data_IF_969249740668
#
_entry.id   IF_969249740668
#
_cell.length_a   1.000
_cell.length_b   1.000
_cell.length_c   1.000
_cell.angle_alpha   90.00
_cell.angle_beta   90.00
_cell.angle_gamma   90.00
#
_symmetry.space_group_name_H-M   'P 1'
#
loop_
_entity.id
_entity.type
_entity.pdbx_description
1 polymer ?
#
# COMPACT_ATOMS: atom_id res chain seq x y z
N UNK A 1 -1.09 -13.94 -1.20
CA UNK A 1 0.00 -14.38 -1.23
C UNK A 1 0.65 -14.19 -0.05
N UNK A 2 1.02 -15.45 0.28
CA UNK A 2 1.39 -15.97 2.03
C UNK A 2 1.77 -15.43 2.81
N UNK A 3 1.12 -15.35 4.28
CA UNK A 3 1.77 -15.02 5.56
C UNK A 3 2.92 -15.55 5.15
N UNK A 4 4.54 -14.39 5.25
CA UNK A 4 5.27 -14.91 5.65
C UNK A 4 6.18 -14.69 7.28
N UNK A 5 6.20 -15.89 7.70
CA UNK A 5 6.55 -16.04 9.09
C UNK A 5 8.34 -15.11 9.10
N UNK A 6 8.82 -14.79 10.88
CA UNK A 6 10.06 -14.27 10.88
C UNK A 6 11.06 -15.31 11.11
N UNK A 7 10.56 -16.59 11.00
CA UNK A 7 11.43 -17.62 10.82
C UNK A 7 12.04 -18.30 9.30
N UNK A 8 10.78 -18.04 8.92
CA UNK A 8 11.26 -18.07 7.34
C UNK A 8 11.85 -16.86 6.63
N UNK A 9 11.98 -15.76 7.21
CA UNK A 9 12.93 -14.58 6.62
C UNK A 9 14.45 -14.70 7.23
N UNK A 10 14.46 -15.05 8.47
CA UNK A 10 15.61 -15.46 9.21
C UNK A 10 16.36 -16.60 8.41
N UNK A 11 15.80 -17.77 8.29
CA UNK A 11 15.99 -18.83 7.34
C UNK A 11 16.85 -18.12 6.16
N UNK A 12 16.18 -17.66 5.50
CA UNK A 12 16.86 -17.18 3.79
C UNK A 12 18.10 -16.17 4.29
N UNK A 13 18.01 -15.59 5.49
CA UNK A 13 19.25 -14.22 5.90
C UNK A 13 20.15 -15.23 6.19
N UNK A 14 20.00 -16.25 6.84
CA UNK A 14 21.27 -16.86 7.87
C UNK A 14 22.02 -17.96 6.56
N UNK A 15 21.09 -18.52 5.73
CA UNK A 15 21.90 -18.80 4.27
C UNK A 15 22.81 -18.03 3.63
N UNK A 16 22.57 -17.16 3.19
CA UNK A 16 23.00 -15.87 2.69
C UNK A 16 23.81 -14.79 2.74
N UNK A 17 24.78 -15.48 3.40
CA UNK A 17 26.00 -14.30 4.13
C UNK A 17 26.87 -13.11 3.15
N UNK A 18 26.99 -13.77 2.25
CA UNK A 18 27.03 -12.53 1.07
C UNK A 18 26.03 -11.49 0.91
N UNK A 19 24.63 -11.68 0.93
CA UNK A 19 23.62 -11.00 0.44
C UNK A 19 22.43 -10.59 1.68
N UNK A 20 23.14 -10.89 2.94
CA UNK A 20 22.09 -10.58 4.62
C UNK A 20 21.90 -8.96 3.90
N UNK A 21 22.99 -8.16 3.81
CA UNK A 21 22.59 -6.47 3.71
C UNK A 21 21.83 -6.61 2.43
N UNK A 22 21.63 -7.35 1.46
CA UNK A 22 20.77 -7.09 0.21
C UNK A 22 19.30 -7.24 0.74
N UNK A 23 19.29 -8.87 1.16
CA UNK A 23 17.79 -9.52 1.94
C UNK A 23 17.41 -8.21 3.37
N UNK A 24 18.07 -7.70 3.97
CA UNK A 24 17.68 -6.26 4.55
C UNK A 24 16.85 -5.39 3.82
N UNK A 25 17.93 -5.22 2.89
CA UNK A 25 17.25 -3.87 2.18
C UNK A 25 15.72 -4.46 0.84
N UNK A 26 16.00 -5.79 0.93
CA UNK A 26 14.69 -6.73 -0.04
C UNK A 26 13.35 -6.50 0.93
N UNK A 27 13.86 -6.70 2.16
CA UNK A 27 12.72 -6.79 3.51
C UNK A 27 11.54 -5.65 3.72
N UNK A 28 12.78 -4.42 3.33
CA UNK A 28 12.32 -3.26 3.83
C UNK A 28 11.91 -2.76 2.75
N UNK A 29 12.30 -2.88 1.29
CA UNK A 29 11.24 -2.11 0.28
C UNK A 29 10.26 -3.20 -0.32
N UNK A 30 9.62 -4.13 0.50
CA UNK A 30 8.68 -5.08 0.33
C UNK A 30 7.88 -4.53 1.32
N UNK A 31 8.12 -3.80 2.29
CA UNK A 31 7.31 -3.39 3.49
C UNK A 31 6.85 -1.64 3.20
N UNK A 32 7.72 -0.70 2.62
CA UNK A 32 7.90 0.21 1.85
C UNK A 32 6.59 -0.02 0.91
N UNK A 33 7.02 -0.79 -0.20
CA UNK A 33 5.87 -1.43 -1.32
C UNK A 33 4.55 -1.50 -0.66
N UNK A 34 4.44 -2.06 0.16
CA UNK A 34 2.83 -2.47 0.44
C UNK A 34 2.56 -1.65 1.21
N UNK A 35 3.25 -0.96 2.21
CA UNK A 35 2.32 0.27 2.78
C UNK A 35 2.18 1.64 2.01
N UNK A 36 2.61 1.65 0.47
CA UNK A 36 2.43 2.78 0.07
C UNK A 36 1.09 1.92 -1.03
N UNK A 37 0.97 0.88 -1.78
CA UNK A 37 0.26 -0.14 -1.76
C UNK A 37 -1.23 0.15 -1.26
N UNK A 38 -0.98 -0.14 0.46
CA UNK A 38 -2.65 -0.19 1.27
C UNK A 38 -2.82 1.79 1.58
N UNK A 39 -1.63 2.52 1.03
CA UNK A 39 -2.27 4.13 1.09
C UNK A 39 -2.99 4.66 0.13
N UNK A 40 -2.87 3.54 -1.20
CA UNK A 40 -3.22 3.96 -2.85
C UNK A 40 -4.51 3.52 -2.37
N UNK A 41 -4.84 2.01 -1.95
CA UNK A 41 -5.83 1.40 -1.29
C UNK A 41 -7.27 2.33 -0.91
N UNK A 42 -6.74 2.90 0.24
CA UNK A 42 -7.36 3.99 0.76
C UNK A 42 -8.07 5.25 -0.01
N UNK A 43 -7.36 5.52 -0.80
CA UNK A 43 -7.72 6.92 -2.00
C UNK A 43 -8.10 6.19 -2.96
N UNK A 44 -7.72 5.13 -3.12
CA UNK A 44 -8.65 4.69 -4.66
C UNK A 44 -10.46 4.25 -4.34
N UNK A 45 -10.36 3.96 -2.53
CA UNK A 45 -11.91 3.90 -2.16
C UNK A 45 -12.75 5.20 -2.07
N UNK A 46 -12.28 6.24 -1.71
CA UNK A 46 -12.71 7.40 -1.73
C UNK A 46 -13.12 8.04 -3.58
N UNK A 47 -11.98 7.65 -4.24
CA UNK A 47 -11.90 8.36 -5.75
C UNK A 47 -13.38 7.26 -5.89
N UNK A 48 -14.14 5.96 -5.74
CA UNK A 48 -14.79 5.08 -5.98
C UNK A 48 -15.89 5.74 -5.69
N UNK A 49 -16.43 5.85 -3.85
CA UNK A 49 -17.52 6.79 -3.72
C UNK A 49 -17.55 7.91 -3.93
N UNK A 50 -16.27 9.05 -4.47
CA UNK A 50 -16.86 10.35 -5.32
C UNK A 50 -17.48 9.83 -6.48
N UNK A 51 -17.50 8.57 -7.04
CA UNK A 51 -17.61 8.56 -8.24
C UNK A 51 -19.08 7.95 -7.94
N UNK A 52 -19.60 7.18 -7.38
CA UNK A 52 -20.48 6.92 -7.45
C UNK A 52 -21.61 7.87 -7.03
N UNK A 53 -21.54 8.61 -6.01
CA UNK A 53 -22.16 9.71 -5.34
C UNK A 53 -22.27 10.79 -6.41
N UNK A 54 -21.38 11.10 -7.30
CA UNK A 54 -21.41 11.83 -7.93
C UNK A 54 -21.96 12.03 -9.38
N UNK A 55 -21.49 10.69 -10.15
CA UNK A 55 -21.67 10.24 -11.41
C UNK A 55 -21.05 11.00 -12.80
N UNK A 56 -19.67 11.13 -12.48
CA UNK A 56 -19.06 12.05 -13.32
C UNK A 56 -19.83 12.21 -15.20
N UNK A 57 -20.11 13.00 -15.96
CA UNK A 57 -20.65 13.29 -16.99
C UNK A 57 -19.04 13.38 -18.36
N UNK A 58 -18.23 13.59 -17.57
CA UNK A 58 -16.99 13.74 -18.80
C UNK A 58 -15.54 13.42 -18.11
N UNK A 59 -15.05 12.89 -19.16
CA UNK A 59 -13.74 12.47 -18.89
C UNK A 59 -12.66 13.71 -17.94
N UNK A 60 -12.77 14.93 -17.99
CA UNK A 60 -12.18 15.55 -16.92
C UNK A 60 -12.74 15.72 -15.76
N UNK A 61 -14.56 15.40 -15.67
CA UNK A 61 -14.92 15.42 -14.54
C UNK A 61 -14.07 13.85 -13.43
N UNK A 62 -14.35 12.90 -14.48
CA UNK A 62 -13.38 12.00 -13.83
C UNK A 62 -12.48 12.28 -13.23
N UNK A 63 -11.53 12.77 -14.07
CA UNK A 63 -9.74 13.06 -13.90
C UNK A 63 -9.47 13.71 -12.84
N UNK A 64 -10.72 14.91 -12.06
CA UNK A 64 -10.33 15.58 -11.53
C UNK A 64 -10.94 15.21 -10.24
N UNK A 65 -11.23 13.70 -10.13
CA UNK A 65 -12.03 12.78 -8.96
C UNK A 65 -10.59 12.57 -8.32
N UNK A 66 -9.68 12.13 -9.06
CA UNK A 66 -8.12 11.58 -8.44
C UNK A 66 -7.18 12.98 -8.45
N UNK A 67 -7.47 13.58 -9.28
CA UNK A 67 -6.49 14.85 -9.00
C UNK A 67 -6.93 15.78 -7.61
N UNK A 68 -7.81 15.44 -6.73
CA UNK A 68 -8.33 15.93 -5.11
C UNK A 68 -7.05 14.97 -4.45
N UNK A 69 -6.82 13.91 -5.21
CA UNK A 69 -5.94 13.39 -3.80
C UNK A 69 -4.45 13.06 -4.49
N UNK A 70 -4.18 13.21 -5.67
CA UNK A 70 -2.53 13.55 -5.86
C UNK A 70 -1.55 14.37 -5.19
N UNK A 71 -2.01 15.12 -3.98
CA UNK A 71 -1.41 15.43 -3.19
C UNK A 71 -1.15 15.27 -1.37
N UNK A 72 -1.64 14.14 -1.48
CA UNK A 72 -2.21 13.58 -0.12
C UNK A 72 -1.43 13.22 0.98
N UNK A 73 -0.03 13.58 1.00
CA UNK A 73 0.89 14.37 2.26
C UNK A 73 0.36 14.79 3.59
N UNK A 74 -0.93 15.47 3.18
CA UNK A 74 -1.49 16.11 4.56
C UNK A 74 -2.93 15.32 5.08
N UNK A 75 -3.52 14.38 4.23
CA UNK A 75 -4.11 13.41 4.06
C UNK A 75 -4.67 12.17 5.17
N UNK A 76 -3.55 11.95 5.70
CA UNK A 76 -3.94 10.48 6.59
C UNK A 76 -5.07 10.73 7.52
N UNK A 77 -4.95 11.99 8.23
CA UNK A 77 -6.27 12.26 9.05
C UNK A 77 -7.53 12.70 8.52
N UNK A 78 -7.47 13.34 7.46
CA UNK A 78 -8.98 13.42 6.69
C UNK A 78 -9.19 12.32 6.01
N UNK A 79 -8.44 11.68 5.36
CA UNK A 79 -8.31 10.80 4.01
C UNK A 79 -9.80 9.35 5.25
N UNK A 80 -8.41 9.27 6.26
CA UNK A 80 -9.27 8.43 7.62
C UNK A 80 -10.60 8.47 7.90
N UNK A 81 -10.78 9.55 8.00
CA UNK A 81 -12.32 10.02 8.57
C UNK A 81 -13.17 10.16 7.39
N UNK A 82 -12.90 10.78 6.12
CA UNK A 82 -13.83 10.29 5.11
C UNK A 82 -14.04 8.87 4.63
N UNK A 83 -12.96 8.19 4.44
CA UNK A 83 -13.27 6.39 4.74
C UNK A 83 -14.16 5.66 5.45
N UNK A 84 -13.52 6.40 6.90
CA UNK A 84 -15.19 6.04 7.87
C UNK A 84 -16.58 6.21 7.66
N UNK A 85 -16.40 7.04 7.40
CA UNK A 85 -17.64 7.82 6.98
C UNK A 85 -18.65 7.35 5.64
N UNK A 86 -17.28 7.36 4.48
CA UNK A 86 -18.19 6.31 3.43
C UNK A 86 -18.57 5.41 3.48
N UNK A 87 -17.43 4.48 4.10
CA UNK A 87 -17.80 2.69 3.94
C UNK A 87 -18.33 2.15 5.34
N UNK A 88 -18.32 3.26 6.24
CA UNK A 88 -19.20 2.43 7.84
C UNK A 88 -17.95 1.97 8.49
N UNK A 89 -16.80 2.00 8.34
CA UNK A 89 -16.19 1.23 8.96
C UNK A 89 -16.01 1.55 10.77
N UNK A 90 -16.19 0.22 11.17
CA UNK A 90 -16.27 0.28 12.89
C UNK A 90 -15.10 0.94 13.20
N UNK A 91 -14.83 1.66 14.67
CA UNK A 91 -13.74 2.35 15.11
C UNK A 91 -12.72 1.39 15.61
N UNK A 92 -12.53 0.10 15.53
CA UNK A 92 -11.64 -0.53 15.93
C UNK A 92 -10.47 -0.89 14.81
N UNK A 93 -11.25 -1.17 13.60
CA UNK A 93 -10.54 -1.85 12.49
C UNK A 93 -9.81 0.10 11.18
N UNK A 94 -10.59 1.17 11.99
CA UNK A 94 -10.44 2.22 11.81
C UNK A 94 -9.18 2.85 12.09
N UNK A 95 -8.58 2.77 13.44
CA UNK A 95 -7.78 2.81 14.42
C UNK A 95 -6.46 1.53 13.87
N UNK A 96 -6.43 0.61 13.80
CA UNK A 96 -6.03 -0.40 13.46
C UNK A 96 -4.96 0.67 11.44
N UNK A 97 -5.95 0.70 11.30
CA UNK A 97 -5.49 1.29 9.76
C UNK A 97 -4.74 2.47 9.42
N UNK A 98 -5.20 3.38 10.86
CA UNK A 98 -3.92 4.77 11.04
C UNK A 98 -3.11 4.27 11.36
N UNK A 99 -3.09 3.39 12.40
CA UNK A 99 -1.75 3.23 13.35
C UNK A 99 -0.82 2.23 12.09
N UNK A 100 -1.17 1.67 11.39
CA UNK A 100 -0.48 1.01 9.90
C UNK A 100 -0.14 1.82 9.10
N UNK A 101 -0.57 3.29 8.72
CA UNK A 101 -0.24 4.27 8.10
C UNK A 101 0.63 5.20 8.90
N UNK A 102 0.25 5.41 10.09
CA UNK A 102 0.95 5.83 10.84
C UNK A 102 2.61 5.13 10.89
N UNK A 103 2.89 3.92 11.07
CA UNK A 103 4.24 3.27 10.96
C UNK A 103 4.68 3.17 9.80
N UNK A 104 4.21 3.38 8.64
CA UNK A 104 4.44 3.52 6.92
C UNK A 104 5.10 4.58 6.88
N UNK A 105 4.68 6.22 7.85
CA UNK A 105 5.46 7.03 7.59
C UNK A 105 6.54 6.73 8.53
N UNK A 106 6.51 6.33 9.60
CA UNK A 106 7.87 6.30 10.42
C UNK A 106 8.81 5.39 9.51
N UNK A 107 8.70 4.45 8.58
CA UNK A 107 9.33 3.39 7.83
C UNK A 107 10.15 4.15 6.84
N UNK A 108 9.36 5.34 6.03
CA UNK A 108 9.79 5.97 4.56
C UNK A 108 10.60 7.11 5.24
N UNK A 109 10.24 7.90 6.45
CA UNK A 109 11.23 9.20 6.35
C UNK A 109 12.17 8.69 8.01
N UNK A 110 12.01 8.47 8.94
CA UNK A 110 12.96 8.17 10.35
C UNK A 110 13.52 6.78 10.90
N UNK A 111 13.23 6.14 10.02
CA UNK A 111 13.49 4.41 10.92
C UNK A 111 14.78 3.62 10.55
N UNK A 112 15.85 4.18 9.34
CA UNK A 112 16.83 3.90 9.24
C UNK A 112 17.63 5.20 9.89
N UNK A 113 17.56 6.32 10.05
CA UNK A 113 18.02 7.49 10.71
C UNK A 113 17.81 7.02 12.50
N UNK A 114 16.91 6.54 13.12
CA UNK A 114 17.29 5.51 14.26
C UNK A 114 17.35 4.73 14.91
N UNK A 115 17.77 3.59 13.79
CA UNK A 115 18.00 1.92 14.08
C UNK A 115 19.32 2.24 13.35
N UNK A 116 20.35 2.97 12.41
CA UNK A 116 21.32 2.83 12.24
C UNK A 116 22.42 1.97 12.48
N UNK A 117 22.75 1.62 13.78
CA UNK A 117 23.53 1.36 14.43
C UNK A 117 23.27 0.16 14.76
N UNK A 118 21.84 -0.32 14.54
CA UNK A 118 21.35 -2.01 14.62
C UNK A 118 22.17 -2.68 13.47
N UNK A 119 22.41 -1.96 12.36
CA UNK A 119 22.61 -2.53 11.16
C UNK A 119 24.16 -3.25 11.02
N UNK A 120 25.22 -2.53 12.08
CA UNK A 120 26.31 -2.87 12.53
C UNK A 120 26.68 -4.40 13.11
N UNK A 121 25.36 -5.18 13.12
CA UNK A 121 25.69 -6.42 13.99
C UNK A 121 24.16 -7.12 13.44
N UNK A 122 24.55 -8.62 13.46
CA UNK A 122 24.22 -9.69 12.94
C UNK A 122 22.97 -9.72 13.40
N UNK A 123 22.98 -9.47 15.01
CA UNK A 123 21.69 -9.51 15.82
C UNK A 123 20.85 -8.31 15.61
N UNK A 124 21.77 -7.13 15.02
CA UNK A 124 20.96 -5.54 14.93
C UNK A 124 19.97 -5.53 13.27
N UNK A 125 21.10 -6.41 12.31
CA UNK A 125 20.49 -6.75 10.93
C UNK A 125 18.87 -7.86 11.34
N UNK A 126 19.21 -9.00 11.82
CA UNK A 126 18.02 -9.87 12.43
C UNK A 126 16.77 -9.34 13.29
N UNK A 127 16.48 -8.27 14.11
CA UNK A 127 16.09 -7.38 14.26
C UNK A 127 14.97 -5.78 13.35
N UNK A 128 16.15 -5.59 12.47
CA UNK A 128 15.36 -4.70 11.58
C UNK A 128 14.52 -5.37 10.62
N UNK A 129 14.85 -6.86 10.18
CA UNK A 129 14.57 -7.97 8.96
C UNK A 129 12.67 -8.20 9.84
N UNK A 130 12.84 -8.53 11.73
CA UNK A 130 11.56 -8.46 12.40
C UNK A 130 10.21 -7.51 12.10
N UNK A 131 11.21 -5.88 12.21
CA UNK A 131 10.19 -4.46 12.36
C UNK A 131 9.29 -4.51 10.93
N UNK A 132 10.21 -5.15 9.74
CA UNK A 132 9.82 -5.00 8.12
C UNK A 132 8.80 -6.09 8.30
N UNK A 133 9.08 -7.67 8.75
CA UNK A 133 8.13 -8.66 8.65
C UNK A 133 6.99 -8.48 9.68
N UNK A 134 7.20 -8.05 10.87
CA UNK A 134 5.93 -7.34 10.99
C UNK A 134 4.79 -6.12 10.85
N UNK A 135 6.07 -5.16 10.40
CA UNK A 135 5.24 -4.65 9.29
C UNK A 135 3.94 -5.08 8.45
N UNK A 136 4.72 -5.78 7.38
CA UNK A 136 4.10 -6.39 6.41
C UNK A 136 2.80 -7.09 6.89
N UNK A 137 2.84 -8.24 7.68
CA UNK A 137 1.76 -8.99 8.73
C UNK A 137 0.63 -7.73 8.76
N UNK A 138 0.53 -6.89 9.15
CA UNK A 138 -0.22 -5.77 9.93
C UNK A 138 -0.89 -4.86 8.91
N UNK A 139 -0.14 -4.89 7.21
CA UNK A 139 -0.44 -4.22 6.63
C UNK A 139 -1.31 -5.17 5.67
N UNK A 140 -0.87 -6.63 6.19
CA UNK A 140 -2.00 -7.58 5.30
C UNK A 140 -3.31 -7.88 6.05
N UNK A 141 -3.38 -7.72 7.39
CA UNK A 141 -4.63 -7.76 8.48
C UNK A 141 -5.40 -6.65 8.01
N UNK A 142 -4.83 -5.85 7.95
CA UNK A 142 -5.70 -4.30 7.59
C UNK A 142 -6.43 -4.85 5.98
N UNK A 143 -5.58 -4.75 5.07
CA UNK A 143 -6.52 -5.57 3.86
C UNK A 143 -7.29 -6.08 3.89
N UNK A 144 -7.03 -7.26 4.68
CA UNK A 144 -7.98 -8.61 4.56
C UNK A 144 -9.36 -7.97 5.24
N UNK A 145 -9.56 -6.36 6.40
CA UNK A 145 -10.59 -5.99 7.04
C UNK A 145 -11.17 -5.20 5.76
N UNK A 146 -10.24 -4.31 5.72
CA UNK A 146 -10.97 -3.37 4.78
C UNK A 146 -11.65 -4.08 2.83
N UNK A 147 -10.83 -5.22 2.57
CA UNK A 147 -11.96 -6.19 1.49
C UNK A 147 -13.36 -6.43 1.97
N UNK A 148 -13.44 -6.79 3.66
CA UNK A 148 -14.89 -6.79 4.01
C UNK A 148 -15.80 -5.91 3.64
N UNK A 149 -15.57 -4.55 4.11
CA UNK A 149 -16.03 -3.04 3.73
C UNK A 149 -15.85 -2.89 2.70
N UNK A 150 -14.75 -3.02 1.84
CA UNK A 150 -14.65 -2.73 0.02
C UNK A 150 -16.17 -3.80 -1.28
N UNK A 151 -15.98 -5.03 0.20
CA UNK A 151 -17.51 -6.10 -0.68
C UNK A 151 -18.77 -5.71 -0.13
N UNK A 152 -19.26 -5.13 0.35
CA UNK A 152 -20.43 -4.45 1.22
C UNK A 152 -20.74 -3.33 0.38
N UNK A 153 -19.72 -2.42 0.60
CA UNK A 153 -19.94 -0.88 -0.42
C UNK A 153 -20.08 -1.19 -1.78
N UNK A 154 -19.24 -2.00 -2.27
CA UNK A 154 -19.26 -2.42 -4.22
C UNK A 154 -21.01 -3.45 -3.95
N UNK A 155 -21.46 -3.69 -2.93
CA UNK A 155 -23.06 -4.83 -3.46
C UNK A 155 -23.40 -3.62 -3.54
N UNK A 156 -23.69 -2.08 -2.38
CA UNK A 156 -24.86 -1.40 -2.50
C UNK A 156 -24.95 -0.25 -3.62
N UNK A 157 -23.35 -0.74 -4.02
CA UNK A 157 -22.96 0.70 -5.57
C UNK A 157 -23.27 -0.14 -6.21
N UNK A 158 -23.77 -1.31 -6.59
CA UNK A 158 -24.16 -2.19 -8.35
C UNK A 158 -22.59 -2.22 -8.65
N UNK A 159 -21.50 -2.32 -7.87
CA UNK A 159 -20.50 -2.89 -8.82
C UNK A 159 -20.46 -4.08 -8.60
N UNK A 160 -20.32 -5.03 -9.66
CA UNK A 160 -20.05 -6.45 -9.66
C UNK A 160 -18.59 -7.27 -9.53
N UNK A 161 -18.62 -8.34 -8.75
CA UNK A 161 -17.26 -9.15 -9.15
C UNK A 161 -16.83 -9.33 -10.37
N UNK A 162 -17.84 -9.91 -11.60
CA UNK A 162 -17.43 -9.84 -12.62
C UNK A 162 -16.88 -8.63 -13.52
N UNK A 163 -17.48 -7.42 -13.37
CA UNK A 163 -17.19 -6.25 -14.17
C UNK A 163 -15.86 -5.89 -14.03
N UNK A 164 -15.57 -5.97 -12.60
CA UNK A 164 -14.20 -5.73 -11.60
C UNK A 164 -13.31 -6.81 -12.24
N UNK A 165 -13.69 -8.07 -12.66
CA UNK A 165 -12.40 -9.06 -13.36
C UNK A 165 -12.30 -8.64 -14.71
N UNK A 166 -13.43 -8.36 -15.25
CA UNK A 166 -13.33 -7.90 -16.71
C UNK A 166 -12.04 -6.39 -16.93
N UNK A 167 -12.14 -6.20 -16.27
CA UNK A 167 -11.34 -4.35 -16.59
C UNK A 167 -9.93 -4.40 -15.79
N UNK A 168 -9.86 -5.59 -14.99
CA UNK A 168 -8.64 -6.15 -14.47
C UNK A 168 -8.20 -6.77 -15.53
N UNK A 169 -8.69 -7.60 -16.10
CA UNK A 169 -8.20 -8.78 -17.38
C UNK A 169 -7.40 -7.98 -18.87
N UNK A 170 -8.69 -6.77 -18.97
CA UNK A 170 -7.89 -6.13 -20.06
C UNK A 170 -7.15 -5.00 -19.76
N UNK A 171 -7.12 -4.73 -18.63
CA UNK A 171 -5.59 -4.17 -18.37
C UNK A 171 -4.41 -5.11 -18.65
N UNK A 172 -4.65 -5.79 -17.71
CA UNK A 172 -3.34 -6.69 -18.11
C UNK A 172 -2.81 -6.72 -19.61
N UNK A 173 -4.02 -7.41 -20.21
CA UNK A 173 -3.84 -7.19 -22.11
C UNK A 173 -3.04 -6.37 -22.25
N UNK A 174 -3.71 -5.00 -21.56
CA UNK A 174 -3.00 -3.52 -22.39
C UNK A 174 -1.82 -3.18 -21.98
N UNK A 175 -1.01 -3.80 -20.86
CA UNK A 175 0.24 -3.77 -20.62
C UNK A 175 1.19 -5.00 -21.23
N UNK A 176 1.05 -6.06 -21.03
CA UNK A 176 1.29 -7.43 -21.86
C UNK A 176 2.67 -6.82 -22.90
N UNK A 177 1.83 -6.45 -24.03
CA UNK A 177 2.52 -5.82 -25.08
C UNK A 177 3.26 -4.85 -25.29
N UNK A 178 3.05 -3.13 -23.79
CA UNK A 178 3.53 -2.18 -24.27
C UNK A 178 5.05 -2.28 -23.81
N UNK A 179 6.15 -1.90 -24.58
CA UNK A 179 7.33 -2.08 -25.01
C UNK A 179 7.67 -0.48 -24.33
N UNK A 180 8.36 -0.79 -23.06
CA UNK A 180 8.91 0.09 -22.26
C UNK A 180 9.57 1.19 -22.93
N UNK A 181 9.24 2.55 -22.82
CA UNK A 181 10.49 3.22 -23.44
C UNK A 181 11.96 3.52 -22.76
N UNK A 182 12.94 2.68 -23.44
CA UNK A 182 14.15 2.63 -22.20
C UNK A 182 15.19 3.89 -22.50
N UNK A 183 14.32 5.06 -22.98
CA UNK A 183 14.77 6.92 -23.03
C UNK A 183 14.50 7.36 -21.81
N UNK A 184 13.51 6.81 -21.26
CA UNK A 184 13.03 7.42 -19.99
C UNK A 184 14.15 7.88 -18.78
N UNK A 185 14.27 9.47 -18.84
CA UNK A 185 14.80 10.37 -17.81
C UNK A 185 14.09 9.87 -16.73
N UNK A 186 15.10 9.23 -15.83
CA UNK A 186 14.18 9.23 -14.20
C UNK A 186 14.27 10.68 -13.09
N UNK A 187 15.09 11.81 -14.25
CA UNK A 187 14.93 13.31 -13.38
C UNK A 187 14.46 14.28 -13.81
N UNK A 188 13.31 13.70 -15.05
CA UNK A 188 12.55 14.67 -15.49
C UNK A 188 11.09 14.70 -14.79
N UNK A 189 10.56 13.31 -13.90
CA UNK A 189 9.34 13.19 -13.33
C UNK A 189 9.33 13.98 -12.13
N UNK A 190 10.37 14.43 -11.45
CA UNK A 190 10.35 15.28 -9.93
C UNK A 190 10.72 16.85 -9.66
N UNK A 191 10.76 17.22 -11.03
CA UNK A 191 10.61 18.47 -10.95
C UNK A 191 9.05 19.48 -11.05
#
# INVERSE_FOLDING_TARGET
MKHTTYQEAIAEYDLKESEQALLLYAHYGRAIYMGQALEQQGINMLAIDDIVKNEPESKEAYEAIWAKYDHSKQMIGVMTTLLQEAYHINDIDMEEFREVLAWRNDLAHRYFRYNDILFSSTAGRKRMIKDFVDFTNSVKSVEEKLAVYIAAYNRTAGITTESIAKILEERKQEWKDKVIDDSYDSTVKYN
#
